data_IF_363145653425
#
_entry.id   IF_363145653425
#
_cell.length_a   1.000
_cell.length_b   1.000
_cell.length_c   1.000
_cell.angle_alpha   90.00
_cell.angle_beta   90.00
_cell.angle_gamma   90.00
#
_symmetry.space_group_name_H-M   'P 1'
#
loop_
_entity.id
_entity.type
_entity.pdbx_description
1 polymer ?
#
# COMPACT_ATOMS: atom_id res chain seq x y z
N UNK A 1 29.54 -2.13 7.72
CA UNK A 1 28.87 -2.71 9.22
C UNK A 1 27.59 -3.51 8.95
N UNK A 2 27.72 -4.81 9.68
CA UNK A 2 26.32 -5.82 9.30
C UNK A 2 25.44 -4.82 9.65
N UNK A 3 24.10 -5.41 8.86
CA UNK A 3 22.28 -4.63 9.21
C UNK A 3 22.19 -4.95 10.45
N UNK A 4 22.57 -6.24 11.06
CA UNK A 4 22.41 -6.24 12.78
C UNK A 4 22.83 -5.06 14.12
N UNK A 5 24.37 -4.97 13.53
CA UNK A 5 25.13 -3.99 14.55
C UNK A 5 24.60 -2.36 14.07
N UNK A 6 23.69 -2.18 13.02
CA UNK A 6 23.30 -0.96 12.83
C UNK A 6 21.48 -1.21 13.04
N UNK A 7 21.07 -2.32 13.20
CA UNK A 7 19.93 -1.90 14.40
C UNK A 7 20.12 -1.91 15.80
N UNK A 8 21.03 -2.93 16.39
CA UNK A 8 21.45 -2.36 17.67
C UNK A 8 21.61 -0.83 18.13
N UNK A 9 23.04 -0.87 17.18
CA UNK A 9 23.53 1.20 17.02
C UNK A 9 22.18 2.07 17.38
N UNK A 10 21.25 2.23 16.36
CA UNK A 10 20.19 3.15 16.10
C UNK A 10 19.38 2.28 17.22
N UNK A 11 18.64 1.28 17.43
CA UNK A 11 17.40 0.93 17.79
C UNK A 11 17.06 0.62 19.77
N UNK A 12 18.69 -0.30 19.53
CA UNK A 12 19.08 -0.30 21.15
C UNK A 12 18.27 -1.70 21.36
N UNK A 13 19.24 -2.36 22.71
CA UNK A 13 18.81 -3.80 22.81
C UNK A 13 17.35 -4.70 22.70
N UNK A 14 16.42 -3.58 23.21
CA UNK A 14 15.08 -4.05 23.13
C UNK A 14 14.51 -4.05 21.81
N UNK A 15 14.56 -3.26 21.01
CA UNK A 15 13.66 -3.27 19.89
C UNK A 15 14.55 -4.25 18.56
N UNK A 16 15.94 -4.33 18.92
CA UNK A 16 16.81 -5.53 18.24
C UNK A 16 16.83 -7.02 18.83
N UNK A 17 16.41 -7.03 19.99
CA UNK A 17 15.37 -8.65 20.32
C UNK A 17 14.51 -9.19 19.67
N UNK A 18 13.33 -7.72 19.58
CA UNK A 18 11.97 -7.97 18.71
C UNK A 18 12.68 -7.93 17.22
N UNK A 19 13.51 -7.49 16.73
CA UNK A 19 13.92 -7.68 15.28
C UNK A 19 14.10 -9.17 15.22
N UNK A 20 14.56 -10.01 16.06
CA UNK A 20 15.03 -11.00 16.04
C UNK A 20 14.03 -12.21 16.01
N UNK A 21 13.29 -12.17 17.39
CA UNK A 21 11.93 -12.67 17.56
C UNK A 21 11.33 -12.55 16.55
N UNK A 22 11.40 -11.34 15.58
CA UNK A 22 10.30 -10.94 14.21
C UNK A 22 10.68 -12.24 13.43
N UNK A 23 11.69 -13.23 13.21
CA UNK A 23 11.95 -14.15 11.98
C UNK A 23 11.04 -15.40 12.40
N UNK A 24 10.65 -15.58 13.51
CA UNK A 24 9.46 -16.92 14.16
C UNK A 24 8.41 -16.52 13.98
N UNK A 25 7.58 -17.43 13.39
CA UNK A 25 6.22 -17.14 13.01
C UNK A 25 5.19 -17.33 14.36
N UNK A 26 5.54 -17.35 15.46
CA UNK A 26 4.66 -17.85 16.60
C UNK A 26 3.71 -16.50 17.04
N UNK A 27 2.51 -16.81 16.56
CA UNK A 27 1.50 -15.87 17.22
C UNK A 27 1.48 -14.58 18.59
N UNK A 28 2.25 -15.33 19.96
CA UNK A 28 2.15 -14.49 20.83
C UNK A 28 3.86 -13.97 20.56
N UNK A 29 4.44 -14.23 19.94
CA UNK A 29 5.59 -13.27 19.13
C UNK A 29 5.13 -11.83 18.23
N UNK A 30 4.35 -12.36 17.60
CA UNK A 30 3.40 -11.34 16.65
C UNK A 30 3.42 -9.78 17.25
N UNK A 31 1.57 -10.92 18.35
CA UNK A 31 1.47 -9.61 19.39
C UNK A 31 2.45 -8.62 20.08
N UNK A 32 2.95 -9.28 21.10
CA UNK A 32 4.73 -8.23 21.40
C UNK A 32 5.10 -7.38 20.69
N UNK A 33 5.54 -8.19 19.47
CA UNK A 33 6.71 -7.06 18.44
C UNK A 33 5.35 -6.25 17.88
N UNK A 34 4.55 -5.96 17.92
CA UNK A 34 3.22 -5.53 17.39
C UNK A 34 3.18 -4.37 18.31
N UNK A 35 2.90 -4.51 19.46
CA UNK A 35 2.84 -3.86 20.53
C UNK A 35 4.25 -3.24 20.69
N UNK A 36 5.28 -3.75 20.68
CA UNK A 36 6.29 -2.53 20.98
C UNK A 36 6.83 -2.04 19.64
N UNK A 37 6.47 -2.55 18.79
CA UNK A 37 7.00 -1.42 17.77
C UNK A 37 5.86 -0.40 17.65
N UNK A 38 4.15 -0.66 17.94
CA UNK A 38 3.50 0.53 17.65
C UNK A 38 3.67 1.40 18.85
N UNK A 39 4.64 1.22 20.16
CA UNK A 39 4.63 2.28 21.09
C UNK A 39 6.28 3.05 20.50
N UNK A 40 7.08 2.47 20.38
CA UNK A 40 8.23 3.05 19.47
C UNK A 40 7.43 3.96 18.48
N UNK A 41 6.87 3.70 17.81
CA UNK A 41 6.40 4.71 16.57
C UNK A 41 5.08 6.03 17.02
N UNK A 42 4.25 5.65 18.32
CA UNK A 42 3.81 6.75 18.61
C UNK A 42 4.74 7.58 19.50
N UNK A 43 6.28 6.68 20.01
CA UNK A 43 7.05 7.56 20.95
C UNK A 43 7.97 8.80 19.69
N UNK A 44 7.82 8.18 18.61
CA UNK A 44 8.46 8.89 17.21
C UNK A 44 7.86 9.77 16.83
N UNK A 45 6.17 9.41 16.44
CA UNK A 45 5.43 10.75 16.04
C UNK A 45 5.69 11.74 17.30
N UNK A 46 5.59 11.36 18.41
CA UNK A 46 5.87 13.00 19.70
C UNK A 46 7.28 13.56 19.49
N UNK A 47 7.77 12.60 19.18
CA UNK A 47 9.13 13.55 18.55
C UNK A 47 9.10 14.49 17.59
N UNK A 48 8.51 14.03 16.50
CA UNK A 48 8.37 14.89 15.12
C UNK A 48 7.52 15.63 15.31
N UNK A 49 6.30 15.59 16.62
CA UNK A 49 5.44 16.77 17.11
C UNK A 49 4.66 17.15 15.81
N UNK A 50 3.91 15.56 15.47
CA UNK A 50 2.99 15.67 14.75
C UNK A 50 2.05 15.75 15.63
N UNK A 51 0.83 16.69 15.74
CA UNK A 51 -0.17 17.17 16.36
C UNK A 51 -1.52 17.43 15.31
N UNK A 52 -2.53 16.36 16.19
CA UNK A 52 -3.77 16.08 15.42
C UNK A 52 -4.28 17.76 15.82
N UNK A 53 -4.33 18.79 16.70
CA UNK A 53 -4.90 19.72 16.86
C UNK A 53 -4.22 21.02 16.04
N UNK A 54 -3.40 21.14 14.82
CA UNK A 54 -3.08 22.09 13.93
C UNK A 54 -3.33 22.18 12.66
N UNK A 55 -3.70 20.81 11.93
CA UNK A 55 -4.18 21.05 11.01
C UNK A 55 -5.71 22.09 10.48
N UNK A 56 -5.09 23.44 9.99
CA UNK A 56 -6.35 24.39 9.38
C UNK A 56 -6.77 23.16 7.92
N UNK A 57 -8.45 22.81 8.45
CA UNK A 57 -8.66 22.50 7.00
C UNK A 57 -8.90 23.30 5.72
N UNK A 58 -8.32 22.91 5.20
CA UNK A 58 -7.78 23.48 3.60
C UNK A 58 -9.99 23.14 3.38
N UNK A 59 -10.26 24.14 2.53
CA UNK A 59 -11.56 24.38 1.82
C UNK A 59 -11.84 23.38 1.44
N UNK A 60 -12.76 22.57 1.81
CA UNK A 60 -14.04 20.95 1.17
C UNK A 60 -14.11 21.23 -0.49
N UNK A 61 -13.14 20.83 -1.32
CA UNK A 61 -13.33 20.23 -2.47
C UNK A 61 -14.86 19.42 -2.26
N UNK A 62 -15.62 19.88 -2.36
CA UNK A 62 -16.97 18.68 -2.40
C UNK A 62 -16.87 17.65 -3.56
N UNK A 63 -16.02 17.95 -4.69
CA UNK A 63 -15.67 16.13 -5.45
C UNK A 63 -15.16 15.84 -5.42
N UNK A 64 -14.66 14.45 -5.75
CA UNK A 64 -13.77 13.72 -5.42
C UNK A 64 -12.71 13.54 -6.31
N UNK A 65 -11.22 14.04 -6.29
CA UNK A 65 -10.46 13.75 -7.22
C UNK A 65 -10.23 12.43 -8.04
N UNK A 66 -10.86 12.88 -9.35
CA UNK A 66 -11.08 11.76 -10.34
C UNK A 66 -9.48 11.44 -11.13
N UNK A 67 -8.38 11.39 -10.25
CA UNK A 67 -6.76 11.17 -10.28
C UNK A 67 -6.57 9.56 -9.93
N UNK A 68 -5.78 9.00 -10.50
CA UNK A 68 -5.28 7.43 -10.46
C UNK A 68 -3.72 7.89 -10.72
N UNK A 69 -2.96 7.43 -9.79
CA UNK A 69 -1.80 7.11 -9.50
C UNK A 69 -1.11 5.84 -9.23
N UNK A 70 -0.07 5.38 -9.90
CA UNK A 70 0.36 4.31 -10.00
C UNK A 70 2.13 4.90 -10.48
N UNK A 71 2.97 4.05 -9.75
CA UNK A 71 4.70 4.23 -9.68
C UNK A 71 5.26 2.45 -10.70
N UNK A 72 5.76 2.92 -11.28
CA UNK A 72 6.85 2.13 -11.66
C UNK A 72 8.42 2.54 -11.83
N UNK A 73 9.23 2.59 -11.63
CA UNK A 73 10.41 3.53 -11.59
C UNK A 73 11.09 3.70 -12.65
N UNK A 74 11.50 2.77 -13.20
CA UNK A 74 12.16 2.24 -14.66
C UNK A 74 11.27 2.72 -15.91
N UNK A 75 10.21 2.81 -15.47
CA UNK A 75 8.90 2.89 -16.98
C UNK A 75 8.58 1.95 -17.55
N UNK A 76 7.35 1.91 -18.02
CA UNK A 76 6.38 1.24 -18.52
C UNK A 76 7.45 0.07 -19.65
N UNK A 77 7.94 0.58 -20.38
CA UNK A 77 8.85 -0.50 -21.08
C UNK A 77 9.50 -1.97 -20.45
N UNK A 78 10.04 -1.46 -19.23
CA UNK A 78 10.69 -2.19 -18.48
C UNK A 78 9.77 -2.78 -17.55
N UNK A 79 8.67 -2.86 -17.13
CA UNK A 79 7.28 -3.76 -16.58
C UNK A 79 7.52 -4.75 -16.96
N UNK A 80 7.75 -6.02 -15.85
CA UNK A 80 7.26 -7.44 -16.42
C UNK A 80 5.96 -7.67 -16.82
N UNK A 81 5.72 -8.82 -17.44
CA UNK A 81 4.18 -9.03 -18.63
C UNK A 81 3.22 -9.17 -17.38
N UNK A 82 3.70 -9.56 -16.68
CA UNK A 82 2.29 -9.72 -15.09
C UNK A 82 1.66 -8.22 -14.75
N UNK A 83 2.66 -7.15 -14.67
CA UNK A 83 2.72 -5.72 -14.50
C UNK A 83 1.89 -4.92 -15.38
N UNK A 84 2.29 -5.54 -16.57
CA UNK A 84 2.01 -4.87 -17.93
C UNK A 84 0.23 -5.23 -18.22
N UNK A 85 -0.02 -6.56 -18.11
CA UNK A 85 -1.22 -6.72 -17.92
C UNK A 85 -2.12 -6.45 -16.56
N UNK A 86 -1.60 -6.20 -15.85
CA UNK A 86 -2.29 -5.42 -14.54
C UNK A 86 -2.60 -4.26 -15.07
N UNK A 87 -1.45 -3.38 -15.42
CA UNK A 87 -1.38 -2.38 -15.66
C UNK A 87 -2.43 -1.55 -16.49
N UNK A 88 -2.73 -2.97 -17.42
CA UNK A 88 -3.89 -2.53 -18.61
C UNK A 88 -5.23 -2.47 -18.00
N UNK A 89 -5.89 -2.90 -17.08
CA UNK A 89 -6.72 -2.92 -16.13
C UNK A 89 -6.70 -1.65 -15.42
N UNK A 90 -5.56 -1.56 -14.91
CA UNK A 90 -5.87 0.31 -13.96
C UNK A 90 -6.19 0.77 -15.15
N UNK A 91 -5.36 1.19 -16.75
CA UNK A 91 -6.14 2.15 -17.45
C UNK A 91 -7.14 1.54 -18.47
N UNK A 92 -7.72 0.58 -18.27
CA UNK A 92 -9.03 0.80 -18.59
C UNK A 92 -10.00 0.86 -17.41
N UNK A 93 -9.66 0.61 -16.03
CA UNK A 93 -10.76 1.75 -15.05
C UNK A 93 -10.46 2.85 -15.16
N UNK A 94 -9.39 3.80 -15.38
CA UNK A 94 -9.35 5.18 -15.15
C UNK A 94 -10.23 5.18 -16.54
N UNK A 95 -10.40 4.66 -17.61
CA UNK A 95 -10.64 5.32 -19.37
C UNK A 95 -12.39 5.25 -19.00
N UNK A 96 -12.86 4.09 -18.20
CA UNK A 96 -14.85 3.80 -17.87
C UNK A 96 -14.83 4.74 -17.12
N UNK A 97 -14.03 5.46 -16.19
CA UNK A 97 -14.04 6.12 -14.75
C UNK A 97 -13.88 7.79 -14.99
N UNK A 98 -13.77 8.11 -16.18
CA UNK A 98 -12.82 9.36 -16.53
C UNK A 98 -12.01 10.20 -15.65
N UNK A 99 -10.96 9.30 -14.95
CA UNK A 99 -10.19 9.60 -14.39
C UNK A 99 -8.94 9.70 -15.55
N UNK A 100 -8.32 11.25 -14.96
CA UNK A 100 -6.53 11.62 -15.20
C UNK A 100 -5.49 10.05 -14.54
N UNK A 101 -4.86 9.75 -15.36
CA UNK A 101 -4.18 8.30 -15.14
C UNK A 101 -2.57 8.60 -14.89
N UNK A 102 -1.98 8.56 -14.24
CA UNK A 102 -0.50 8.95 -14.33
C UNK A 102 0.27 7.44 -13.73
N UNK A 103 1.34 7.01 -14.50
CA UNK A 103 2.55 6.40 -14.27
C UNK A 103 3.39 6.85 -14.15
N UNK A 104 4.13 7.04 -12.59
CA UNK A 104 4.81 7.51 -11.98
C UNK A 104 6.22 7.08 -12.68
N UNK A 105 7.42 7.51 -12.56
CA UNK A 105 8.86 7.07 -13.14
C UNK A 105 9.62 7.67 -12.00
N UNK A 106 11.26 7.46 -12.39
CA UNK A 106 12.25 8.26 -11.76
C UNK A 106 12.66 9.82 -12.58
N UNK A 107 12.08 9.48 -13.79
CA UNK A 107 12.07 10.73 -14.89
C UNK A 107 11.22 11.88 -14.47
N UNK A 108 9.82 11.26 -14.54
CA UNK A 108 8.92 12.47 -14.42
C UNK A 108 8.12 12.85 -13.08
N UNK A 109 8.26 12.10 -12.09
CA UNK A 109 7.74 12.78 -10.44
C UNK A 109 8.30 13.92 -10.55
N UNK A 110 9.08 14.50 -10.75
CA UNK A 110 9.71 15.74 -10.35
C UNK A 110 8.32 16.92 -10.76
N UNK A 111 7.68 16.72 -11.82
CA UNK A 111 6.67 16.81 -12.23
C UNK A 111 5.28 17.73 -11.66
N UNK A 112 5.06 16.64 -10.86
CA UNK A 112 4.27 16.60 -9.55
C UNK A 112 4.54 16.84 -8.50
N UNK A 113 5.32 16.04 -7.90
CA UNK A 113 5.85 16.63 -6.12
C UNK A 113 7.34 16.53 -6.17
N UNK A 114 7.65 17.58 -5.25
CA UNK A 114 8.81 17.45 -4.97
C UNK A 114 9.24 17.11 -3.78
N UNK A 115 9.77 15.86 -3.49
CA UNK A 115 10.50 15.34 -2.67
C UNK A 115 11.58 16.10 -1.69
N UNK A 116 11.83 16.01 -0.98
CA UNK A 116 12.78 16.92 -0.04
C UNK A 116 14.32 15.89 -0.75
N UNK A 117 15.59 17.16 -0.84
CA UNK A 117 16.74 16.13 -1.23
C UNK A 117 17.31 15.38 -1.20
N UNK A 118 17.16 15.50 0.96
CA UNK A 118 17.59 14.95 1.69
C UNK A 118 16.91 13.05 1.11
N UNK A 119 15.81 12.78 1.49
CA UNK A 119 14.98 12.00 0.95
C UNK A 119 15.65 11.16 0.34
N UNK A 120 15.49 12.22 -1.15
CA UNK A 120 15.95 11.98 -2.93
C UNK A 120 17.27 10.93 -2.88
N UNK A 121 18.16 12.06 -1.91
CA UNK A 121 19.47 11.38 -2.29
C UNK A 121 19.47 9.95 -1.75
N UNK A 122 18.79 9.56 -0.32
CA UNK A 122 19.26 8.50 -0.25
C UNK A 122 18.81 7.84 -0.78
N UNK A 123 17.76 7.44 -1.21
CA UNK A 123 16.89 7.10 -2.32
C UNK A 123 17.63 6.53 -3.92
N UNK A 124 18.60 7.93 -3.79
CA UNK A 124 19.53 7.48 -5.17
C UNK A 124 21.16 6.50 -4.83
N UNK A 125 21.15 6.89 -3.48
CA UNK A 125 22.25 6.15 -2.86
C UNK A 125 21.96 4.63 -2.65
N UNK A 126 20.83 3.94 -3.04
CA UNK A 126 20.34 2.52 -2.28
C UNK A 126 20.53 2.88 -0.66
N UNK A 127 20.51 3.89 -0.32
CA UNK A 127 19.88 3.95 1.53
C UNK A 127 18.75 3.27 1.49
N UNK A 128 17.60 4.03 0.36
CA UNK A 128 16.05 3.98 0.76
C UNK A 128 15.88 3.35 -0.33
N UNK A 129 14.92 1.91 0.02
CA UNK A 129 14.43 1.20 -0.81
C UNK A 129 13.42 1.71 -1.75
N UNK A 130 13.36 1.24 -2.85
CA UNK A 130 12.08 1.52 -4.22
C UNK A 130 10.50 1.71 -3.31
N UNK A 131 10.82 0.61 -2.79
CA UNK A 131 9.57 0.24 -1.97
C UNK A 131 9.02 1.46 -0.89
N UNK A 132 9.95 1.53 -0.18
CA UNK A 132 9.70 2.67 1.06
C UNK A 132 10.08 4.37 0.01
N UNK A 133 10.65 4.21 -1.07
CA UNK A 133 10.51 5.72 -1.16
C UNK A 133 8.84 6.30 -2.16
N UNK A 134 8.60 4.73 -2.78
CA UNK A 134 7.08 4.92 -3.25
C UNK A 134 6.05 5.19 -1.82
N UNK A 135 6.17 4.42 -0.89
CA UNK A 135 5.79 4.94 0.49
C UNK A 135 5.43 6.24 0.78
N UNK A 136 6.59 6.94 0.72
CA UNK A 136 6.24 8.49 0.73
C UNK A 136 5.59 8.78 -0.24
N UNK A 137 5.90 8.81 -1.56
CA UNK A 137 5.77 9.54 -2.53
C UNK A 137 3.77 9.51 -2.88
N UNK A 138 2.95 8.30 -2.35
CA UNK A 138 2.02 7.82 -2.48
C UNK A 138 1.36 8.70 -1.26
N UNK A 139 1.98 8.98 0.04
CA UNK A 139 1.20 9.69 0.31
C UNK A 139 1.63 11.33 0.16
N UNK A 140 2.35 12.08 0.03
CA UNK A 140 2.73 13.19 -0.73
C UNK A 140 1.64 13.32 -1.85
N UNK A 141 1.73 12.26 -2.59
CA UNK A 141 0.38 12.69 -4.04
C UNK A 141 -0.80 12.44 -3.38
N UNK A 142 -1.63 11.66 -2.10
CA UNK A 142 -2.78 11.95 -1.93
C UNK A 142 -2.93 12.98 -0.88
N UNK A 143 -2.14 13.17 -0.35
CA UNK A 143 -1.84 14.59 0.19
C UNK A 143 -2.64 15.84 -0.46
N UNK A 144 -1.40 15.74 -1.48
CA UNK A 144 -1.31 17.58 -2.17
C UNK A 144 -2.20 17.06 -3.61
N UNK A 145 -2.99 16.23 -3.98
CA UNK A 145 -3.80 16.00 -4.93
C UNK A 145 -5.23 15.36 -4.78
N UNK A 146 -4.97 14.88 -3.73
CA UNK A 146 -6.18 13.76 -3.33
C UNK A 146 -6.19 11.96 -4.29
N UNK A 147 -7.08 11.82 -4.82
CA UNK A 147 -7.49 10.56 -6.08
C UNK A 147 -6.76 9.24 -5.47
N UNK A 148 -6.51 8.25 -6.10
CA UNK A 148 -6.56 6.41 -5.89
C UNK A 148 -5.13 6.57 -6.15
N UNK A 149 -4.27 5.87 -5.09
CA UNK A 149 -2.89 5.04 -5.77
C UNK A 149 -3.28 3.74 -5.98
N UNK A 150 -2.64 3.02 -6.69
CA UNK A 150 -2.67 1.85 -7.05
C UNK A 150 -1.07 1.16 -7.53
N UNK A 151 -1.08 0.33 -6.43
CA UNK A 151 0.08 -0.14 -6.67
C UNK A 151 0.02 -0.81 -8.10
N UNK A 152 1.01 -0.83 -8.89
CA UNK A 152 1.25 -1.48 -10.48
C UNK A 152 1.03 -2.56 -10.36
N UNK A 153 0.87 -3.87 -9.41
CA UNK A 153 0.57 -5.36 -9.42
C UNK A 153 -0.71 -5.35 -8.94
N UNK A 154 -1.93 -4.35 -9.01
CA UNK A 154 -3.33 -4.59 -8.65
C UNK A 154 -3.87 -5.13 -10.39
N UNK A 155 -4.74 -6.07 -10.41
CA UNK A 155 -5.95 -6.34 -11.56
C UNK A 155 -7.16 -5.32 -10.97
N UNK A 156 -7.81 -4.88 -11.36
CA UNK A 156 -8.75 -4.31 -11.14
C UNK A 156 -9.85 -4.88 -11.85
N UNK A 157 -10.97 -5.14 -11.16
CA UNK A 157 -12.18 -5.51 -12.26
C UNK A 157 -13.13 -4.82 -13.05
N UNK A 158 -13.48 -5.48 -14.13
CA UNK A 158 -14.25 -4.44 -14.95
C UNK A 158 -15.51 -3.90 -14.00
N UNK A 159 -16.53 -4.20 -13.43
CA UNK A 159 -17.58 -4.04 -12.57
C UNK A 159 -16.68 -3.18 -11.46
N UNK A 160 -15.38 -3.10 -11.79
CA UNK A 160 -14.96 -1.49 -10.56
C UNK A 160 -15.52 -0.36 -10.88
N UNK A 161 -16.13 0.84 -9.96
CA UNK A 161 -16.39 1.48 -10.32
C UNK A 161 -15.72 3.10 -9.22
N UNK A 162 -15.13 4.08 -9.66
CA UNK A 162 -14.47 5.04 -8.81
C UNK A 162 -15.27 5.30 -7.70
N UNK A 163 -16.48 5.55 -7.68
CA UNK A 163 -17.87 5.63 -6.59
C UNK A 163 -17.43 4.76 -5.69
N UNK A 164 -17.20 3.34 -5.56
CA UNK A 164 -16.82 2.65 -4.67
C UNK A 164 -15.69 2.99 -3.32
N UNK A 165 -14.68 4.29 -4.35
CA UNK A 165 -13.69 4.57 -3.42
C UNK A 165 -13.30 5.62 -3.03
N UNK A 166 -14.84 6.41 -3.36
CA UNK A 166 -14.76 7.77 -2.89
C UNK A 166 -15.35 7.79 -1.59
N UNK A 167 -14.61 8.73 -0.88
CA UNK A 167 -14.31 9.77 0.16
C UNK A 167 -12.96 10.46 1.32
N UNK A 168 -13.21 10.88 2.23
CA UNK A 168 -12.11 11.27 2.97
C UNK A 168 -10.95 10.57 3.00
N UNK A 169 -10.89 8.98 3.35
CA UNK A 169 -10.02 7.88 2.94
C UNK A 169 -10.52 7.01 2.71
N UNK A 170 -9.92 5.76 1.67
CA UNK A 170 -10.27 4.72 1.42
C UNK A 170 -8.92 3.80 1.20
N UNK A 171 -9.54 2.21 1.63
CA UNK A 171 -8.22 1.42 2.11
C UNK A 171 -9.32 0.29 1.62
N UNK A 172 -8.39 -0.81 1.18
CA UNK A 172 -9.30 -2.10 1.22
C UNK A 172 -9.57 -2.67 2.65
N UNK A 173 -10.68 -2.78 2.99
CA UNK A 173 -11.16 -3.31 4.60
C UNK A 173 -11.69 -4.86 3.80
N UNK A 174 -10.69 -5.93 3.91
CA UNK A 174 -10.72 -7.56 3.42
C UNK A 174 -10.31 -8.24 4.59
N UNK A 175 -11.36 -7.91 5.60
CA UNK A 175 -11.03 -9.44 6.86
C UNK A 175 -11.11 -10.64 6.23
N UNK A 176 -10.19 -11.81 6.92
CA UNK A 176 -10.22 -12.86 6.61
C UNK A 176 -11.51 -13.65 7.02
N UNK A 177 -11.92 -15.09 5.63
CA UNK A 177 -13.00 -15.97 5.99
C UNK A 177 -12.92 -16.33 7.92
N UNK A 178 -11.24 -16.58 8.19
CA UNK A 178 -11.14 -17.26 9.26
C UNK A 178 -10.72 -16.25 9.91
N UNK A 179 -11.25 -16.01 11.41
CA UNK A 179 -11.17 -15.07 12.23
C UNK A 179 -9.83 -15.27 13.33
N UNK A 180 -9.08 -16.13 13.34
CA UNK A 180 -7.66 -16.58 13.84
C UNK A 180 -6.48 -16.72 12.73
N UNK A 181 -7.11 -15.32 11.64
CA UNK A 181 -6.00 -15.22 10.46
C UNK A 181 -5.75 -13.44 10.96
N UNK A 182 -6.70 -13.16 11.60
CA UNK A 182 -7.32 -11.18 12.11
C UNK A 182 -6.18 -11.10 11.82
N UNK A 183 -5.37 -11.70 13.63
CA UNK A 183 -3.90 -11.18 14.39
C UNK A 183 -2.62 -11.06 13.73
N UNK A 184 -2.90 -11.48 12.16
CA UNK A 184 -0.92 -11.73 11.59
C UNK A 184 -1.10 -10.34 10.57
N UNK A 185 -1.59 -9.89 10.91
CA UNK A 185 -1.36 -8.10 9.68
C UNK A 185 -1.50 -7.17 11.21
N UNK A 186 -0.64 -6.54 10.72
CA UNK A 186 -0.50 -4.89 11.72
C UNK A 186 -1.60 -4.20 11.54
N UNK A 187 -2.39 -3.73 10.53
CA UNK A 187 -3.93 -3.09 10.45
C UNK A 187 -4.92 -4.33 10.92
N UNK A 188 -4.56 -5.41 11.51
CA UNK A 188 -6.34 -6.19 11.17
C UNK A 188 -7.34 -6.39 9.94
N UNK A 189 -6.44 -6.43 9.08
CA UNK A 189 -7.05 -6.08 7.49
C UNK A 189 -7.96 -4.91 6.94
N UNK A 190 -7.54 -4.00 8.08
CA UNK A 190 -8.76 -2.68 8.18
C UNK A 190 -7.99 -1.75 6.93
N UNK A 191 -6.86 -2.07 6.48
CA UNK A 191 -6.22 -1.51 5.37
C UNK A 191 -5.40 -2.18 4.51
N UNK A 192 -5.19 -1.74 3.45
CA UNK A 192 -4.17 -2.25 2.23
C UNK A 192 -3.77 -1.22 1.76
N UNK A 193 -1.84 -1.06 2.27
CA UNK A 193 -1.41 0.12 1.58
C UNK A 193 -0.95 -0.15 0.00
N UNK A 194 -1.26 -1.37 -0.18
CA UNK A 194 -0.87 -1.03 -1.92
C UNK A 194 -2.29 -0.58 -2.58
N UNK A 195 -3.10 -0.08 -2.02
CA UNK A 195 -4.59 0.67 -2.69
C UNK A 195 -5.14 1.69 -1.65
N UNK A 196 -4.80 3.00 -1.89
CA UNK A 196 -5.26 4.06 -1.33
C UNK A 196 -5.97 5.10 -1.82
N UNK A 197 -6.75 5.85 -1.39
CA UNK A 197 -7.56 7.03 -2.05
C UNK A 197 -8.21 7.91 -0.97
N UNK A 198 -8.80 8.88 -1.36
CA UNK A 198 -9.04 10.22 -0.29
C UNK A 198 -9.19 11.36 -1.02
N UNK A 199 -9.57 12.09 -0.65
CA UNK A 199 -9.87 13.61 -0.78
C UNK A 199 -8.42 14.20 -0.45
N UNK A 200 -7.95 15.57 -1.93
CA UNK A 200 -6.97 16.27 -1.16
C UNK A 200 -7.06 16.86 0.21
N UNK A 201 -5.53 17.09 0.41
CA UNK A 201 -5.68 17.92 1.78
C UNK A 201 -5.67 16.96 3.12
N UNK A 202 -6.35 15.79 2.97
CA UNK A 202 -6.47 14.80 4.23
C UNK A 202 -5.20 14.92 4.91
N UNK A 203 -5.37 15.25 6.50
CA UNK A 203 -4.35 15.53 7.66
C UNK A 203 -3.88 14.83 7.70
N UNK A 204 -4.59 12.87 7.84
CA UNK A 204 -3.73 11.96 8.16
C UNK A 204 -2.97 11.15 6.56
N UNK A 205 -2.77 11.79 5.82
CA UNK A 205 -1.49 11.45 4.61
C UNK A 205 -0.57 12.64 4.86
N UNK A 206 -0.76 13.62 5.32
CA UNK A 206 0.73 14.48 5.77
C UNK A 206 1.00 14.14 7.20
N UNK A 207 0.42 13.74 7.98
CA UNK A 207 0.75 13.32 9.13
C UNK A 207 1.49 11.92 9.05
N UNK A 208 1.32 11.05 8.38
CA UNK A 208 1.94 9.64 7.78
C UNK A 208 2.65 10.25 7.44
N UNK A 209 3.04 11.07 6.02
CA UNK A 209 4.19 11.11 5.25
C UNK A 209 5.09 11.76 5.71
N UNK A 210 4.86 12.79 6.78
CA UNK A 210 6.25 13.25 7.58
C UNK A 210 6.42 12.65 8.73
N UNK A 211 5.75 11.72 9.02
CA UNK A 211 6.31 10.67 10.40
C UNK A 211 7.57 9.51 9.40
N UNK A 212 7.26 9.04 8.41
CA UNK A 212 7.70 8.58 7.44
C UNK A 212 9.35 8.96 7.08
N UNK A 213 9.16 10.23 6.68
CA UNK A 213 10.20 11.09 6.80
C UNK A 213 11.27 11.36 7.83
N UNK A 214 10.39 11.72 8.47
CA UNK A 214 11.14 11.92 9.74
C UNK A 214 11.75 10.63 10.29
N UNK A 215 11.17 9.44 10.04
CA UNK A 215 11.94 7.94 10.39
C UNK A 215 13.02 8.05 9.28
N UNK A 216 13.11 8.18 7.96
CA UNK A 216 14.08 7.79 7.26
C UNK A 216 14.91 8.84 7.43
N UNK A 217 15.25 9.77 8.04
CA UNK A 217 15.75 10.59 8.47
C UNK A 217 16.88 10.78 9.26
N UNK A 218 15.84 9.91 10.51
CA UNK A 218 16.82 9.52 11.60
C UNK A 218 17.25 7.96 12.07
N UNK A 219 16.75 7.09 10.71
CA UNK A 219 17.04 5.98 11.07
C UNK A 219 17.57 5.59 9.49
N UNK A 220 19.02 4.92 9.53
CA UNK A 220 19.88 4.24 8.24
C UNK A 220 19.45 2.79 7.79
N UNK A 221 18.39 2.81 8.71
CA UNK A 221 17.96 1.12 8.08
C UNK A 221 16.56 0.76 8.54
N UNK A 222 15.64 0.35 7.98
CA UNK A 222 14.32 -0.26 8.51
C UNK A 222 14.08 -1.29 9.71
N UNK A 223 13.77 -1.20 10.69
CA UNK A 223 13.57 -2.30 11.51
C UNK A 223 12.22 -3.21 11.61
N UNK A 224 11.79 -3.04 10.55
CA UNK A 224 10.27 -3.64 10.23
C UNK A 224 9.94 -3.61 8.55
N UNK A 225 9.96 -4.15 7.32
CA UNK A 225 10.12 -4.05 6.27
C UNK A 225 8.14 -3.42 5.92
N UNK A 226 7.28 -3.75 6.91
CA UNK A 226 6.41 -3.18 6.66
C UNK A 226 5.83 -2.31 8.05
N UNK A 227 7.04 -1.22 7.78
CA UNK A 227 7.02 0.71 8.61
C UNK A 227 5.56 1.40 8.36
N UNK A 228 5.59 0.98 6.94
CA UNK A 228 4.61 2.22 6.81
C UNK A 228 3.01 1.79 7.81
N UNK A 229 2.64 0.55 7.34
CA UNK A 229 1.66 -0.20 8.36
C UNK A 229 1.39 0.33 9.47
N UNK A 230 2.56 0.46 10.63
CA UNK A 230 2.77 0.93 11.59
C UNK A 230 3.08 2.37 11.33
N UNK A 231 3.17 2.51 10.75
CA UNK A 231 2.40 4.80 10.43
C UNK A 231 1.46 4.87 10.56
N UNK A 232 0.51 4.16 9.26
CA UNK A 232 -0.80 3.88 10.06
C UNK A 232 -1.25 3.54 10.62
N UNK A 233 -1.15 2.69 11.62
CA UNK A 233 -1.52 2.05 12.74
C UNK A 233 -0.87 3.08 14.43
N UNK A 234 0.10 4.01 13.87
CA UNK A 234 0.06 4.93 14.78
C UNK A 234 -1.05 6.54 14.62
N UNK A 235 -1.49 6.57 13.31
CA UNK A 235 -2.44 7.67 13.00
C UNK A 235 -4.06 7.13 13.54
N UNK A 236 -4.00 5.47 13.30
CA UNK A 236 -5.15 5.52 13.84
C UNK A 236 -5.52 4.66 15.08
N UNK A 237 -4.28 4.71 15.57
CA UNK A 237 -4.43 5.03 17.30
C UNK A 237 -4.63 6.01 18.12
N UNK A 238 -3.93 7.09 17.66
CA UNK A 238 -3.56 9.17 17.93
C UNK A 238 -5.20 9.86 17.88
N UNK A 239 -5.19 9.20 15.97
CA UNK A 239 -6.46 10.57 15.51
C UNK A 239 -7.40 9.55 15.72
N UNK A 240 -8.48 10.70 16.05
CA UNK A 240 -10.02 9.60 16.68
C UNK A 240 -10.74 10.04 15.43
N UNK A 241 -10.73 11.08 14.57
CA UNK A 241 -11.16 11.53 13.65
C UNK A 241 -10.81 9.92 12.25
N UNK A 242 -9.42 10.46 11.90
CA UNK A 242 -8.72 9.04 11.12
C UNK A 242 -9.57 7.72 11.19
N UNK A 243 -9.64 7.10 12.68
CA UNK A 243 -9.91 5.74 13.60
C UNK A 243 -11.18 5.63 12.87
N UNK A 244 -12.31 6.57 13.17
CA UNK A 244 -13.55 7.07 12.84
C UNK A 244 -14.29 6.83 11.20
N UNK A 245 -12.67 7.17 10.27
CA UNK A 245 -13.06 6.82 8.81
C UNK A 245 -12.29 5.58 8.44
N UNK A 246 -11.55 4.82 9.13
CA UNK A 246 -11.29 3.53 8.91
C UNK A 246 -12.33 2.17 9.28
N UNK A 247 -12.78 2.86 10.47
CA UNK A 247 -13.79 1.83 11.35
C UNK A 247 -15.21 1.85 10.28
N UNK A 248 -15.56 2.67 9.75
CA UNK A 248 -16.41 2.80 8.84
C UNK A 248 -15.96 2.57 7.77
N UNK A 249 -14.91 1.90 7.03
CA UNK A 249 -14.93 1.48 5.69
C UNK A 249 -15.80 0.27 5.49
N UNK A 250 -16.17 0.24 4.19
CA UNK A 250 -16.93 -0.98 3.41
C UNK A 250 -16.07 -1.76 3.08
N UNK A 251 -16.90 -2.89 3.56
CA UNK A 251 -15.79 -4.60 3.38
C UNK A 251 -16.50 -5.09 2.15
N UNK A 252 -15.87 -4.55 0.78
CA UNK A 252 -16.03 -5.24 -0.43
C UNK A 252 -16.11 -6.30 -0.58
N UNK A 253 -14.77 -7.26 -0.27
CA UNK A 253 -14.76 -8.20 -0.34
C UNK A 253 -13.57 -9.09 0.82
N UNK A 254 -13.25 -10.29 0.75
CA UNK A 254 -12.84 -10.88 1.93
C UNK A 254 -11.23 -10.99 1.03
N UNK A 255 -9.98 -11.33 2.81
CA UNK A 255 -8.78 -11.63 1.95
C UNK A 255 -8.92 -12.42 1.29
N UNK A 256 -9.14 -13.49 1.23
CA UNK A 256 -9.24 -15.03 -0.02
C UNK A 256 -9.40 -14.39 -1.44
N UNK A 257 -10.47 -13.38 -1.47
CA UNK A 257 -10.72 -13.21 -3.13
C UNK A 257 -9.66 -11.90 -2.77
N UNK A 258 -9.23 -11.00 -2.40
CA UNK A 258 -8.11 -9.89 -2.74
C UNK A 258 -6.86 -9.85 -3.29
N UNK A 259 -6.54 -12.01 -2.62
CA UNK A 259 -5.90 -12.20 -3.39
C UNK A 259 -5.84 -13.44 -3.74
N UNK A 260 -6.69 -13.61 -4.24
CA UNK A 260 -7.55 -14.87 -5.55
C UNK A 260 -6.57 -15.01 -6.77
N UNK A 261 -6.29 -14.24 -7.24
CA UNK A 261 -5.02 -14.25 -8.57
C UNK A 261 -3.68 -14.71 -8.42
N UNK A 262 -3.21 -14.16 -6.75
CA UNK A 262 -1.94 -14.80 -6.31
C UNK A 262 -1.84 -16.20 -5.89
N UNK A 263 -3.06 -16.80 -5.24
CA UNK A 263 -2.91 -17.88 -4.65
C UNK A 263 -3.79 -19.22 -5.51
N UNK A 264 -4.09 -18.92 -7.02
CA UNK A 264 -4.77 -19.61 -8.02
C UNK A 264 -3.66 -19.09 -9.45
N UNK A 265 -2.62 -18.59 -8.79
CA UNK A 265 -1.73 -18.43 -10.66
C UNK A 265 -1.62 -19.78 -10.96
N UNK A 266 -1.27 -20.90 -10.51
CA UNK A 266 -0.68 -22.06 -11.36
C UNK A 266 -2.28 -22.62 -11.54
N UNK A 267 -3.43 -22.90 -10.85
CA UNK A 267 -4.51 -23.45 -11.16
C UNK A 267 -4.73 -23.36 -12.23
N UNK A 268 -5.88 -24.24 -12.97
CA UNK A 268 -6.47 -24.43 -14.08
C UNK A 268 -7.54 -23.26 -13.92
N UNK A 269 -8.08 -22.38 -15.14
CA UNK A 269 -8.73 -21.52 -15.55
C UNK A 269 -10.16 -21.90 -15.43
N UNK A 270 -11.17 -21.47 -14.38
CA UNK A 270 -12.44 -21.80 -14.59
C UNK A 270 -13.47 -20.10 -14.66
N UNK A 271 -14.06 -20.39 -15.74
CA UNK A 271 -14.68 -19.42 -16.40
C UNK A 271 -16.02 -18.99 -15.51
N UNK A 272 -16.81 -20.03 -14.81
CA UNK A 272 -17.65 -19.82 -14.20
C UNK A 272 -17.24 -18.84 -12.36
N UNK A 273 -16.22 -19.61 -11.99
CA UNK A 273 -15.55 -19.12 -11.18
C UNK A 273 -15.12 -17.79 -10.79
N UNK A 274 -14.27 -17.32 -12.48
CA UNK A 274 -13.70 -16.13 -12.23
C UNK A 274 -14.56 -15.31 -12.49
N UNK A 275 -16.05 -15.33 -13.33
CA UNK A 275 -17.15 -14.61 -13.96
C UNK A 275 -17.82 -14.47 -11.95
N UNK A 276 -17.79 -15.16 -11.11
CA UNK A 276 -18.40 -14.78 -9.64
C UNK A 276 -17.12 -13.66 -8.78
N UNK A 277 -15.81 -14.01 -9.25
CA UNK A 277 -14.55 -13.21 -8.62
C UNK A 277 -14.84 -11.79 -9.11
N UNK A 278 -15.06 -11.82 -10.25
CA UNK A 278 -14.83 -10.33 -10.98
C UNK A 278 -16.09 -9.23 -10.42
N UNK A 279 -17.22 -9.99 -10.06
CA UNK A 279 -18.22 -9.48 -9.78
C UNK A 279 -18.42 -9.20 -8.76
N UNK A 280 -17.75 -9.37 -7.86
CA UNK A 280 -18.03 -9.67 -6.39
C UNK A 280 -16.69 -8.90 -5.83
N UNK A 281 -15.34 -9.20 -6.61
CA UNK A 281 -14.36 -8.51 -5.87
C UNK A 281 -13.27 -7.40 -7.23
N UNK A 282 -13.56 -5.90 -6.06
CA UNK A 282 -13.46 -5.10 -7.49
C UNK A 282 -11.96 -5.03 -7.64
N UNK A 283 -10.89 -4.95 -6.82
CA UNK A 283 -9.24 -5.01 -6.60
C UNK A 283 -8.75 -6.14 -6.50
N UNK A 284 -7.49 -7.25 -7.21
CA UNK A 284 -7.14 -7.99 -6.83
C UNK A 284 -5.29 -7.92 -6.91
N UNK A 285 -4.86 -8.81 -5.93
CA UNK A 285 -3.31 -8.57 -5.47
C UNK A 285 -3.00 -9.84 -6.82
N UNK A 286 -1.58 -9.00 -7.77
CA UNK A 286 -1.32 -10.08 -8.43
C UNK A 286 0.47 -10.20 -8.03
N UNK A 287 1.47 -10.49 -8.50
CA UNK A 287 2.80 -10.57 -8.26
C UNK A 287 3.55 -10.50 -9.53
N UNK A 288 4.69 -9.48 -9.52
CA UNK A 288 5.79 -9.89 -10.68
C UNK A 288 6.94 -11.12 -10.46
N UNK A 289 6.59 -11.70 -9.27
CA UNK A 289 7.76 -12.56 -9.04
C UNK A 289 7.23 -13.65 -9.67
N UNK A 290 7.26 -14.08 -10.69
CA UNK A 290 6.81 -14.95 -11.45
C UNK A 290 7.81 -15.72 -12.37
N UNK A 291 8.39 -16.74 -12.13
CA UNK A 291 9.61 -17.67 -13.37
C UNK A 291 8.42 -17.81 -14.24
N UNK A 292 8.34 -17.50 -15.60
CA UNK A 292 8.11 -17.57 -17.12
C UNK A 292 8.16 -19.27 -17.47
N UNK A 293 9.14 -19.63 -17.09
CA UNK A 293 9.23 -21.46 -17.10
C UNK A 293 8.32 -22.16 -16.38
N UNK A 294 7.73 -21.62 -15.44
CA UNK A 294 6.71 -22.28 -14.31
C UNK A 294 5.28 -21.86 -14.86
N UNK A 295 4.72 -20.93 -15.90
CA UNK A 295 3.54 -20.91 -16.23
C UNK A 295 2.84 -22.00 -16.77
N UNK A 296 1.85 -22.40 -15.65
CA UNK A 296 1.08 -23.52 -16.07
C UNK A 296 0.35 -23.57 -17.22
N UNK A 297 -0.18 -24.26 -18.33
CA UNK A 297 -0.82 -23.70 -19.19
C UNK A 297 -2.50 -23.77 -19.29
N UNK A 298 -3.30 -23.11 -19.47
CA UNK A 298 -4.56 -22.81 -19.20
C UNK A 298 -4.61 -22.64 -17.96
N UNK A 299 -3.83 -21.80 -17.28
CA UNK A 299 -3.80 -21.29 -15.69
C UNK A 299 -4.41 -19.90 -15.96
N UNK A 300 -4.84 -19.35 -14.59
CA UNK A 300 -5.31 -18.06 -14.50
C UNK A 300 -4.24 -17.28 -14.84
N UNK A 301 -2.91 -17.53 -14.61
CA UNK A 301 -1.75 -16.42 -14.76
C UNK A 301 -1.73 -16.53 -16.46
N UNK A 302 -1.37 -17.62 -16.98
CA UNK A 302 -1.41 -17.58 -18.60
C UNK A 302 -2.72 -16.54 -19.01
N UNK A 303 -4.06 -17.17 -18.58
CA UNK A 303 -4.91 -16.16 -19.03
C UNK A 303 -4.84 -14.61 -18.95
N UNK A 304 -3.94 -14.55 -17.07
CA UNK A 304 -3.80 -12.90 -17.19
C UNK A 304 -2.98 -12.56 -18.55
N UNK A 305 -1.79 -13.39 -19.12
CA UNK A 305 -0.62 -12.90 -19.81
C UNK A 305 -0.92 -12.70 -20.53
N UNK A 306 -2.28 -13.79 -21.26
CA UNK A 306 -2.58 -13.38 -22.60
C UNK A 306 -3.68 -12.23 -23.06
N UNK A 307 -4.10 -11.30 -21.30
CA UNK A 307 -4.88 -10.40 -21.33
C UNK A 307 -6.32 -11.09 -21.93
N UNK A 308 -6.88 -12.07 -21.20
CA UNK A 308 -8.11 -12.95 -21.41
C UNK A 308 -8.99 -13.37 -20.34
N UNK A 309 -8.86 -12.50 -19.28
CA UNK A 309 -9.03 -12.17 -17.50
C UNK A 309 -10.24 -10.45 -17.27
N UNK A 310 -10.13 -10.39 -18.88
CA UNK A 310 -11.31 -9.30 -18.62
C UNK A 310 -12.23 -9.21 -18.89
N UNK A 311 -12.65 -10.52 -19.48
CA UNK A 311 -14.44 -10.44 -19.98
C UNK A 311 -15.12 -11.18 -19.14
#
# INVERSE_FOLDING_TARGET
MTRYRQILKYYGLKLTCVYFLAQKSDKMFYDFRRKILLDFVLKLRKEAQIDDSSDEKEEETTEFPKIIWTMWQQGEAQMPETVQASMKTIKDFAKRNDCEFYLLTDENLADFINIPSDITDKYKKKELSAAHYSDIIRFSLLYQYGGIWMDATLFVSPYATVKMFEGDFFSLNHPPTYPEQMERTIGDFKWSGFFLAGQKGGAHFKHIRDLYMYYVRKYPVFIHYLMMDYFILSEYTSNSEFRSLVDTLPVLETAERVWFLRAHADKLFDENEWEEVLKTTPIMKTTYKINKEEVVPESYLEQLLQGKLKE
#
